data_IF_617710352933
#
_entry.id   IF_617710352933
#
_cell.length_a   1.000
_cell.length_b   1.000
_cell.length_c   1.000
_cell.angle_alpha   90.00
_cell.angle_beta   90.00
_cell.angle_gamma   90.00
#
_symmetry.space_group_name_H-M   'P 1'
#
loop_
_entity.id
_entity.type
_entity.pdbx_description
1 polymer ?
#
# COMPACT_ATOMS: atom_id res chain seq x y z
N UNK A 1 30.12 -15.85 -6.36
CA UNK A 1 29.32 -14.89 -6.87
C UNK A 1 27.78 -15.81 -7.40
N UNK A 2 26.86 -15.27 -6.08
CA UNK A 2 25.75 -15.67 -6.36
C UNK A 2 25.02 -15.63 -7.50
N UNK A 3 24.89 -14.81 -8.32
CA UNK A 3 23.77 -14.34 -8.84
C UNK A 3 24.25 -15.13 -10.50
N UNK A 4 25.51 -15.22 -11.00
CA UNK A 4 25.70 -15.91 -11.58
C UNK A 4 26.09 -14.77 -13.30
N UNK A 5 25.53 -13.74 -12.87
CA UNK A 5 25.75 -12.24 -13.91
C UNK A 5 26.27 -11.25 -12.92
N UNK A 6 26.74 -10.43 -13.60
CA UNK A 6 27.80 -9.12 -13.21
C UNK A 6 26.47 -8.15 -12.91
N UNK A 7 26.33 -7.58 -12.16
CA UNK A 7 25.25 -5.84 -11.90
C UNK A 7 25.41 -5.67 -13.48
N UNK A 8 24.15 -4.92 -14.07
CA UNK A 8 24.51 -4.27 -15.14
C UNK A 8 24.69 -2.59 -14.51
N UNK A 9 25.63 -1.86 -15.74
CA UNK A 9 25.83 -0.24 -15.45
C UNK A 9 25.13 0.40 -16.25
N UNK A 10 24.04 1.66 -16.42
CA UNK A 10 23.88 2.63 -16.82
C UNK A 10 24.86 3.13 -18.07
N UNK A 11 24.92 2.71 -19.22
CA UNK A 11 25.87 3.62 -20.20
C UNK A 11 25.84 5.03 -19.98
N UNK A 12 24.82 5.79 -19.27
CA UNK A 12 25.22 7.21 -19.42
C UNK A 12 25.62 7.64 -17.40
N UNK A 13 27.05 7.70 -17.82
CA UNK A 13 27.50 8.18 -16.07
C UNK A 13 26.46 8.91 -15.31
N UNK A 14 26.08 10.18 -15.97
CA UNK A 14 25.19 11.76 -15.33
C UNK A 14 23.74 10.66 -14.62
N UNK A 15 23.50 9.66 -15.35
CA UNK A 15 22.18 8.99 -14.12
C UNK A 15 20.78 9.56 -13.97
N UNK A 16 20.79 10.40 -15.43
CA UNK A 16 19.39 11.18 -15.53
C UNK A 16 17.98 9.60 -15.51
N UNK A 17 17.19 10.22 -14.99
CA UNK A 17 16.08 9.22 -15.05
C UNK A 17 15.60 8.84 -16.92
N UNK A 18 15.63 9.48 -17.58
CA UNK A 18 15.17 9.84 -18.91
C UNK A 18 16.63 8.70 -19.51
N UNK A 19 17.35 9.20 -19.50
CA UNK A 19 18.87 8.62 -20.08
C UNK A 19 18.72 7.00 -19.54
N UNK A 20 18.61 6.31 -18.23
CA UNK A 20 18.71 5.33 -17.76
C UNK A 20 17.27 4.77 -18.11
N UNK A 21 16.14 5.06 -18.54
CA UNK A 21 14.58 4.77 -18.88
C UNK A 21 15.00 4.21 -20.02
N UNK A 22 15.69 4.83 -20.86
CA UNK A 22 15.46 5.04 -22.47
C UNK A 22 16.56 3.95 -22.67
N UNK A 23 17.27 3.71 -22.23
CA UNK A 23 18.68 2.45 -22.17
C UNK A 23 17.66 1.00 -22.55
N UNK A 24 17.01 0.71 -22.93
CA UNK A 24 16.26 -0.68 -23.66
C UNK A 24 16.76 -1.77 -23.07
N UNK A 25 18.23 -2.23 -23.97
CA UNK A 25 19.38 -3.27 -22.73
C UNK A 25 19.91 -3.09 -21.68
N UNK A 26 20.00 -2.05 -21.06
CA UNK A 26 20.59 -1.79 -19.48
C UNK A 26 18.94 -2.32 -19.07
N UNK A 27 17.79 -1.74 -19.03
CA UNK A 27 16.44 -2.17 -18.46
C UNK A 27 16.42 -3.81 -18.29
N UNK A 28 16.06 -4.26 -19.27
CA UNK A 28 16.12 -5.50 -19.38
C UNK A 28 17.33 -6.52 -18.73
N UNK A 29 18.47 -6.02 -18.94
CA UNK A 29 19.76 -6.70 -17.92
C UNK A 29 19.57 -6.48 -16.56
N UNK A 30 19.03 -5.66 -16.34
CA UNK A 30 18.44 -4.73 -15.08
C UNK A 30 17.70 -5.44 -14.54
N UNK A 31 16.60 -5.43 -15.07
CA UNK A 31 15.19 -6.48 -14.84
C UNK A 31 15.66 -8.18 -14.77
N UNK A 32 16.67 -8.94 -15.31
CA UNK A 32 16.76 -10.04 -15.08
C UNK A 32 18.12 -10.25 -13.97
N UNK A 33 19.05 -9.41 -13.95
CA UNK A 33 19.67 -9.09 -12.63
C UNK A 33 18.95 -8.80 -11.20
N UNK A 34 17.80 -8.36 -11.27
CA UNK A 34 17.14 -7.84 -9.93
C UNK A 34 16.15 -8.82 -9.85
N UNK A 35 15.73 -10.07 -10.79
CA UNK A 35 15.12 -11.08 -10.79
C UNK A 35 16.33 -12.40 -10.20
N UNK A 36 17.48 -12.28 -10.43
CA UNK A 36 18.28 -13.32 -10.00
C UNK A 36 18.55 -12.75 -7.93
N UNK A 37 18.95 -11.76 -7.98
CA UNK A 37 19.44 -10.81 -6.88
C UNK A 37 18.28 -11.13 -5.77
N UNK A 38 16.73 -10.86 -5.86
CA UNK A 38 15.64 -11.37 -5.80
C UNK A 38 15.39 -12.79 -5.03
N UNK A 39 15.91 -13.93 -5.73
CA UNK A 39 16.22 -14.77 -5.51
C UNK A 39 17.19 -15.16 -4.40
N UNK A 40 18.15 -14.71 -3.54
CA UNK A 40 19.46 -14.93 -2.95
C UNK A 40 18.98 -15.35 -1.63
N UNK A 41 19.60 -15.78 -1.05
CA UNK A 41 19.58 -16.09 1.01
C UNK A 41 18.98 -14.74 1.39
N UNK A 42 20.91 -14.00 0.99
CA UNK A 42 21.08 -12.68 1.65
C UNK A 42 19.43 -11.84 1.38
N UNK A 43 18.86 -11.52 0.13
CA UNK A 43 17.77 -10.55 0.11
C UNK A 43 16.66 -11.30 0.67
N UNK A 44 16.54 -12.53 0.63
CA UNK A 44 15.46 -12.98 0.81
C UNK A 44 15.30 -13.35 2.65
N UNK A 45 16.53 -13.21 3.59
CA UNK A 45 16.37 -12.84 4.96
C UNK A 45 16.39 -11.90 5.36
N UNK A 46 16.35 -10.27 4.46
CA UNK A 46 16.29 -9.17 4.43
C UNK A 46 15.03 -8.46 4.35
N UNK A 47 14.08 -9.34 3.15
CA UNK A 47 13.17 -9.25 3.00
C UNK A 47 11.92 -9.67 4.17
N UNK A 48 12.44 -10.84 4.26
CA UNK A 48 11.31 -11.61 5.63
C UNK A 48 11.52 -10.91 6.55
N UNK A 49 12.86 -10.14 7.28
CA UNK A 49 12.96 -9.89 8.44
C UNK A 49 12.43 -8.26 8.46
N UNK A 50 12.28 -7.49 7.50
CA UNK A 50 12.01 -6.31 7.38
C UNK A 50 10.73 -5.60 6.62
N UNK A 51 10.26 -6.17 5.52
CA UNK A 51 9.04 -5.94 4.68
C UNK A 51 8.13 -7.01 4.80
N UNK A 52 8.13 -8.27 4.69
CA UNK A 52 7.17 -9.01 4.63
C UNK A 52 5.98 -8.61 5.23
N UNK A 53 6.11 -8.18 6.67
CA UNK A 53 5.05 -7.81 7.39
C UNK A 53 4.47 -6.68 7.21
N UNK A 54 5.32 -5.85 6.01
CA UNK A 54 4.65 -4.39 6.00
C UNK A 54 3.24 -4.68 4.91
N UNK A 55 3.61 -6.17 4.35
CA UNK A 55 2.88 -6.22 2.49
C UNK A 55 2.08 -7.01 3.03
N UNK A 56 1.57 -7.24 3.96
CA UNK A 56 0.20 -8.65 4.66
C UNK A 56 -1.45 -7.59 4.33
N UNK A 57 -0.97 -6.24 4.84
CA UNK A 57 -2.62 -5.80 4.76
C UNK A 57 -2.98 -5.08 3.47
N UNK A 58 -1.51 -4.81 2.83
CA UNK A 58 -1.56 -4.15 1.08
C UNK A 58 -1.91 -5.19 0.67
N UNK A 59 -1.53 -6.59 0.79
CA UNK A 59 -2.07 -7.75 -0.12
C UNK A 59 -3.80 -8.05 -0.16
N UNK A 60 -4.62 -7.50 0.93
CA UNK A 60 -5.85 -7.76 1.64
C UNK A 60 -6.46 -6.95 0.73
N UNK A 61 -5.96 -5.40 1.16
CA UNK A 61 -6.58 -3.89 0.70
C UNK A 61 -7.19 -3.68 -0.72
N UNK A 62 -5.19 -3.86 -1.25
CA UNK A 62 -4.61 -3.17 -2.30
C UNK A 62 -3.94 -1.45 -2.04
N UNK A 63 -3.71 -0.89 -3.03
CA UNK A 63 -3.65 0.41 -2.93
C UNK A 63 -4.45 1.60 -2.65
N UNK A 64 -4.24 2.21 -1.21
CA UNK A 64 -4.64 3.36 -0.91
C UNK A 64 -4.14 4.55 -0.72
N UNK A 65 -3.42 4.82 -2.15
CA UNK A 65 -2.61 6.03 -2.45
C UNK A 65 -1.61 6.72 -0.97
N UNK A 66 -1.97 7.39 -0.86
CA UNK A 66 -1.54 8.27 0.92
C UNK A 66 -1.41 7.62 1.84
N UNK A 67 -2.36 6.82 2.36
CA UNK A 67 -2.58 5.84 3.03
C UNK A 67 -1.70 4.62 2.98
N UNK A 68 -1.65 4.06 2.00
CA UNK A 68 -0.62 2.81 1.90
C UNK A 68 0.54 3.09 2.35
N UNK A 69 1.34 3.83 2.96
CA UNK A 69 2.33 4.05 3.80
C UNK A 69 2.30 3.36 5.03
N UNK A 70 0.76 4.39 5.31
CA UNK A 70 0.86 3.89 7.04
C UNK A 70 0.06 2.65 6.91
N UNK A 71 -0.88 2.26 6.15
CA UNK A 71 -1.13 0.40 6.48
C UNK A 71 -0.57 -0.12 6.27
N UNK A 72 0.61 0.10 5.80
CA UNK A 72 2.07 -1.06 5.66
C UNK A 72 2.70 -0.77 7.26
N UNK A 73 3.08 0.21 7.77
CA UNK A 73 3.14 0.57 9.42
C UNK A 73 2.35 -0.23 9.95
N UNK A 74 1.16 -0.09 9.86
CA UNK A 74 -0.07 -0.68 10.80
C UNK A 74 0.13 -2.21 10.43
N UNK A 75 0.38 -2.46 9.22
CA UNK A 75 0.92 -4.20 8.87
C UNK A 75 2.16 -4.85 9.88
N UNK A 76 3.24 -3.84 9.82
CA UNK A 76 4.43 -4.27 10.52
C UNK A 76 3.80 -4.21 11.86
N UNK A 77 3.55 -3.41 12.35
CA UNK A 77 3.12 -3.62 14.10
C UNK A 77 2.30 -4.74 14.56
N UNK A 78 0.96 -4.85 13.71
CA UNK A 78 0.31 -6.12 14.36
C UNK A 78 0.64 -7.36 14.02
N UNK A 79 1.69 -7.73 12.34
CA UNK A 79 2.11 -9.20 11.90
C UNK A 79 3.40 -9.37 12.71
N UNK A 80 4.54 -7.98 13.18
CA UNK A 80 5.36 -8.89 13.73
C UNK A 80 5.35 -9.07 15.36
N UNK A 81 4.04 -8.21 15.95
CA UNK A 81 3.69 -8.48 17.02
C UNK A 81 2.76 -10.05 17.50
N UNK A 82 2.10 -10.59 16.26
CA UNK A 82 1.54 -11.53 15.99
C UNK A 82 3.07 -12.90 15.65
N UNK A 83 3.89 -12.62 15.12
CA UNK A 83 5.12 -13.81 15.54
C UNK A 83 5.72 -13.70 16.29
N UNK A 84 5.42 -12.79 17.94
CA UNK A 84 6.34 -12.95 18.95
C UNK A 84 7.27 -11.61 18.72
N UNK A 85 7.26 -10.73 18.17
CA UNK A 85 9.09 -9.97 17.80
C UNK A 85 8.82 -8.80 18.20
N UNK A 86 10.01 -8.40 19.25
CA UNK A 86 9.83 -7.03 20.22
C UNK A 86 10.08 -6.22 19.11
N UNK A 87 9.58 -5.02 19.14
CA UNK A 87 9.72 -4.25 18.35
C UNK A 87 9.79 -2.60 19.01
N UNK A 88 10.31 -2.56 20.42
CA UNK A 88 10.40 -1.69 21.46
C UNK A 88 12.30 -1.23 21.31
N UNK A 89 12.31 -0.10 20.97
CA UNK A 89 13.18 0.40 20.88
C UNK A 89 14.07 0.30 19.36
N UNK A 90 13.34 -0.96 18.31
CA UNK A 90 13.75 -0.53 16.86
C UNK A 90 13.63 0.82 16.54
N UNK A 91 14.20 0.72 15.26
CA UNK A 91 13.91 1.88 14.46
C UNK A 91 12.85 1.46 12.95
N UNK A 92 12.09 2.21 12.33
CA UNK A 92 11.60 2.06 11.24
C UNK A 92 12.03 2.84 10.24
N UNK A 93 11.82 2.39 9.49
CA UNK A 93 12.13 3.28 8.12
C UNK A 93 11.18 3.58 7.41
N UNK A 94 11.13 4.72 6.49
CA UNK A 94 9.02 5.28 6.11
C UNK A 94 10.02 5.75 4.68
N UNK A 95 9.96 5.43 3.75
CA UNK A 95 10.22 5.67 2.21
C UNK A 95 8.38 6.20 1.72
N UNK A 96 8.23 7.44 1.43
CA UNK A 96 7.18 7.50 1.18
C UNK A 96 7.35 8.42 -0.01
N UNK A 97 6.53 7.58 -1.49
CA UNK A 97 6.37 8.67 -2.59
C UNK A 97 5.29 8.78 -3.12
N UNK A 98 5.25 9.64 -3.95
CA UNK A 98 3.83 10.47 -4.69
C UNK A 98 4.51 10.71 -6.27
N UNK A 99 3.41 10.14 -7.02
CA UNK A 99 4.17 10.60 -8.89
C UNK A 99 3.35 12.64 -9.36
N UNK A 100 4.58 12.52 -9.71
CA UNK A 100 5.20 14.17 -10.08
C UNK A 100 6.27 14.15 -9.87
N UNK A 101 6.65 14.38 -8.52
CA UNK A 101 8.24 14.39 -8.32
C UNK A 101 8.29 14.48 -6.69
N UNK A 102 7.69 14.15 -5.89
CA UNK A 102 7.93 14.61 -4.51
C UNK A 102 8.18 12.57 -4.00
N UNK A 103 9.26 12.77 -3.06
CA UNK A 103 9.57 11.40 -1.81
C UNK A 103 10.73 12.11 -0.48
N UNK A 104 10.05 11.49 0.14
CA UNK A 104 10.90 11.76 1.89
C UNK A 104 10.76 10.41 2.45
N UNK A 105 12.17 10.17 3.52
CA UNK A 105 12.39 9.34 3.88
C UNK A 105 12.71 9.86 5.15
N UNK A 106 11.67 9.20 6.09
CA UNK A 106 12.14 9.40 7.77
C UNK A 106 11.94 8.26 8.33
N UNK A 107 12.29 8.10 9.43
CA UNK A 107 12.23 7.24 11.04
C UNK A 107 12.11 7.29 11.65
N UNK A 108 11.16 6.62 12.24
CA UNK A 108 10.82 6.44 13.85
C UNK A 108 11.70 5.18 14.76
N UNK A 109 11.58 5.72 16.40
CA UNK A 109 11.73 4.74 17.18
C UNK A 109 10.53 4.56 17.93
N UNK A 110 10.68 2.93 17.73
CA UNK A 110 8.99 2.63 18.28
C UNK A 110 9.08 2.80 19.72
N UNK A 111 8.16 2.89 20.71
CA UNK A 111 8.28 3.06 22.41
C UNK A 111 7.30 2.12 23.02
N UNK A 112 7.30 2.04 23.96
CA UNK A 112 7.08 0.74 24.77
C UNK A 112 5.77 0.82 24.79
N UNK A 113 4.79 1.87 24.89
CA UNK A 113 3.34 1.59 25.08
C UNK A 113 2.87 1.27 23.67
N UNK A 114 3.58 1.22 22.18
CA UNK A 114 3.03 0.01 21.27
C UNK A 114 2.12 -1.13 21.87
N UNK A 115 2.31 -1.55 22.56
CA UNK A 115 2.30 -3.37 22.77
C UNK A 115 0.75 -2.80 23.14
N UNK A 116 0.65 -1.66 24.14
CA UNK A 116 -0.76 -1.63 24.66
C UNK A 116 -2.06 -1.08 23.86
N UNK A 117 -1.02 -1.25 22.50
CA UNK A 117 -2.14 -0.33 21.47
C UNK A 117 -2.28 -1.76 20.29
N UNK A 118 -1.41 -2.19 19.97
CA UNK A 118 -1.26 -3.59 18.80
C UNK A 118 -1.89 -4.76 19.76
N UNK A 119 -1.99 -5.13 20.73
CA UNK A 119 -2.43 -6.38 21.33
C UNK A 119 -4.43 -5.97 21.29
N UNK A 120 -4.49 -4.83 20.89
CA UNK A 120 -6.04 -5.11 20.35
C UNK A 120 -6.13 -4.01 18.66
N UNK A 121 -5.50 -4.45 18.21
CA UNK A 121 -5.31 -4.46 16.32
C UNK A 121 -5.92 -5.75 16.06
N UNK A 122 -6.38 -5.71 15.05
CA UNK A 122 -7.08 -7.02 14.07
C UNK A 122 -7.71 -6.53 12.83
N UNK A 123 -6.84 -6.56 11.91
CA UNK A 123 -7.16 -5.79 10.41
C UNK A 123 -8.11 -6.75 9.70
N UNK A 124 -7.99 -8.09 9.87
CA UNK A 124 -8.69 -8.93 9.21
C UNK A 124 -10.95 -8.93 9.56
N UNK A 125 -10.61 -8.97 11.44
CA UNK A 125 -11.83 -8.38 11.75
C UNK A 125 -12.22 -6.57 11.81
N UNK A 126 -11.44 -5.91 12.01
CA UNK A 126 -11.99 -4.57 11.21
C UNK A 126 -12.19 -4.20 10.04
N UNK A 127 -11.95 -4.88 9.02
CA UNK A 127 -12.35 -5.07 7.30
C UNK A 127 -14.00 -5.24 7.36
N UNK A 128 -13.75 -5.90 8.18
CA UNK A 128 -15.15 -7.02 8.30
C UNK A 128 -15.60 -7.75 7.12
N UNK A 129 -16.80 -7.88 7.16
CA UNK A 129 -17.68 -8.89 6.10
C UNK A 129 -17.49 -8.19 4.44
N UNK A 130 -16.88 -8.60 3.51
CA UNK A 130 -16.48 -7.87 2.22
C UNK A 130 -16.61 -9.09 1.49
N UNK A 131 -17.51 -8.87 0.58
CA UNK A 131 -18.31 -9.64 -0.28
C UNK A 131 -17.66 -9.30 -1.61
N UNK A 132 -16.98 -10.71 -1.92
CA UNK A 132 -16.31 -10.56 -3.82
C UNK A 132 -17.34 -10.16 -4.60
N UNK A 133 -16.84 -9.15 -5.49
CA UNK A 133 -17.89 -8.83 -6.57
C UNK A 133 -17.28 -9.61 -8.10
N UNK A 134 -18.42 -9.78 -8.65
CA UNK A 134 -18.45 -10.39 -10.04
C UNK A 134 -17.64 -9.37 -10.84
N UNK A 135 -17.13 -9.60 -12.14
CA UNK A 135 -16.40 -8.99 -13.28
C UNK A 135 -17.67 -7.76 -13.65
N UNK A 136 -18.51 -8.07 -14.01
CA UNK A 136 -19.59 -7.04 -14.65
C UNK A 136 -20.33 -5.73 -13.09
N UNK A 137 -20.62 -6.90 -11.70
CA UNK A 137 -20.63 -5.61 -10.52
C UNK A 137 -19.67 -4.78 -10.93
N UNK A 138 -18.22 -5.23 -11.05
CA UNK A 138 -17.09 -4.51 -10.66
C UNK A 138 -17.14 -3.48 -11.63
N UNK A 139 -17.29 -3.68 -13.18
CA UNK A 139 -17.70 -2.69 -13.73
C UNK A 139 -18.62 -1.40 -13.50
N UNK A 140 -20.11 -1.89 -13.63
CA UNK A 140 -21.05 -1.19 -12.93
C UNK A 140 -20.72 -0.31 -12.33
N UNK A 141 -19.72 -0.48 -10.46
CA UNK A 141 -19.44 0.28 -10.11
C UNK A 141 -18.17 1.47 -10.68
N UNK A 142 -17.53 1.17 -11.19
CA UNK A 142 -16.02 1.64 -12.12
C UNK A 142 -16.93 2.27 -12.69
N UNK A 143 -17.24 2.27 -13.51
CA UNK A 143 -18.22 2.82 -14.61
C UNK A 143 -19.10 4.08 -14.24
N UNK A 144 -19.45 4.07 -12.89
CA UNK A 144 -20.07 4.84 -11.89
C UNK A 144 -21.68 4.87 -12.77
N UNK A 145 -22.19 3.69 -13.13
CA UNK A 145 -23.57 3.18 -13.42
C UNK A 145 -24.18 3.51 -12.40
N UNK A 146 -24.06 2.86 -10.71
CA UNK A 146 -24.92 2.91 -9.58
C UNK A 146 -25.41 4.41 -9.25
N UNK A 147 -26.80 4.91 -9.06
CA UNK A 147 -26.95 5.80 -7.90
C UNK A 147 -27.33 6.21 -6.91
N UNK A 148 -27.27 6.95 -6.21
CA UNK A 148 -27.38 6.60 -4.59
C UNK A 148 -28.43 5.98 -4.11
N UNK A 149 -29.41 6.09 -4.28
CA UNK A 149 -30.79 4.89 -4.20
C UNK A 149 -30.68 3.59 -4.49
N UNK A 150 -30.28 3.10 -4.91
CA UNK A 150 -29.48 1.89 -5.29
C UNK A 150 -28.30 1.22 -4.83
N UNK A 151 -27.76 1.09 -3.45
CA UNK A 151 -26.24 1.06 -3.54
C UNK A 151 -26.49 -0.65 -3.91
N UNK A 152 -25.67 -1.22 -3.94
CA UNK A 152 -25.27 -2.93 -3.87
C UNK A 152 -25.07 -3.36 -2.59
N UNK A 153 -24.57 -2.70 -1.65
CA UNK A 153 -25.05 -3.13 -0.53
C UNK A 153 -25.07 -2.51 0.86
N UNK A 154 -25.63 -2.52 1.84
CA UNK A 154 -26.42 -1.89 2.86
C UNK A 154 -25.25 -1.63 3.72
N UNK A 155 -24.92 -0.41 4.14
CA UNK A 155 -24.02 0.21 4.73
C UNK A 155 -24.21 0.12 6.32
N UNK A 156 -23.15 -0.16 7.14
CA UNK A 156 -23.26 -0.30 8.95
C UNK A 156 -22.20 0.60 9.53
N UNK A 157 -22.50 1.22 10.07
CA UNK A 157 -21.59 2.21 10.99
C UNK A 157 -20.94 3.10 10.51
N UNK A 158 -21.09 3.55 9.31
CA UNK A 158 -20.44 4.53 8.29
C UNK A 158 -21.32 5.52 7.49
N UNK A 159 -20.34 6.67 7.00
CA UNK A 159 -20.60 7.84 6.25
C UNK A 159 -21.05 7.45 4.62
N UNK A 160 -21.95 7.39 4.28
CA UNK A 160 -22.59 7.31 2.88
C UNK A 160 -23.30 8.90 2.47
N UNK A 161 -22.42 8.39 1.14
CA UNK A 161 -22.56 9.85 0.15
C UNK A 161 -24.42 9.59 -0.49
N UNK A 162 -25.60 10.99 0.07
CA UNK A 162 -26.75 10.28 -0.69
C UNK A 162 -26.88 11.47 -1.58
N UNK A 163 -26.25 12.35 -1.59
CA UNK A 163 -26.73 13.31 -2.23
C UNK A 163 -26.05 14.19 -3.38
N UNK A 164 -25.46 14.82 -4.41
CA UNK A 164 -24.81 16.03 -4.89
C UNK A 164 -25.67 17.24 -5.57
N UNK A 165 -25.53 17.91 -5.05
CA UNK A 165 -26.16 19.11 -5.97
C UNK A 165 -25.56 19.65 -7.19
N UNK A 166 -26.87 19.78 -8.07
CA UNK A 166 -26.45 20.17 -9.58
C UNK A 166 -27.16 21.70 -9.89
N UNK A 167 -27.74 22.11 -8.97
CA UNK A 167 -28.65 23.67 -9.17
C UNK A 167 -27.38 24.45 -9.17
N UNK A 168 -27.39 25.51 -9.95
CA UNK A 168 -26.37 26.55 -10.28
C UNK A 168 -26.02 27.22 -9.32
N UNK A 169 -26.69 27.45 -7.88
CA UNK A 169 -26.24 28.17 -6.68
C UNK A 169 -25.60 27.09 -5.45
N UNK A 170 -25.55 25.91 -5.99
CA UNK A 170 -25.40 25.15 -4.64
C UNK A 170 -24.50 23.94 -5.56
N UNK A 171 -24.31 23.61 -7.04
CA UNK A 171 -23.21 23.02 -7.60
C UNK A 171 -21.96 22.54 -6.67
N UNK A 172 -22.52 21.21 -6.32
CA UNK A 172 -21.31 20.40 -5.67
C UNK A 172 -20.80 20.43 -4.39
N UNK A 173 -21.88 20.97 -3.75
CA UNK A 173 -22.75 20.71 -2.46
C UNK A 173 -22.62 19.15 -2.50
N UNK A 174 -22.43 18.75 -1.14
CA UNK A 174 -22.33 16.84 -0.85
C UNK A 174 -22.83 16.80 0.51
N UNK A 175 -24.01 15.94 0.79
CA UNK A 175 -24.87 15.39 1.69
C UNK A 175 -24.42 13.77 1.69
N UNK A 176 -24.03 13.78 3.51
CA UNK A 176 -23.97 12.69 4.06
C UNK A 176 -24.73 12.07 4.94
N UNK A 177 -24.76 10.71 5.12
CA UNK A 177 -25.50 10.38 6.37
C UNK A 177 -24.62 9.14 7.39
N UNK A 178 -24.70 9.28 8.65
CA UNK A 178 -24.19 8.15 9.24
C UNK A 178 -25.47 7.45 8.98
N UNK A 179 -24.84 6.01 9.11
CA UNK A 179 -25.42 4.63 9.00
C UNK A 179 -25.24 3.55 10.47
N UNK A 180 -26.41 3.67 11.22
CA UNK A 180 -26.24 3.25 12.82
C UNK A 180 -26.18 1.63 12.59
#
# INVERSE_FOLDING_TARGET
QEIGMDEPIPKDPRGTIESVLGDEEFMAKDHEFTKLFTKTPEYQEVYESKLASSLIASSMIGNLYTASLYLGFRSSLEFEYQKGIQLEGKRIGFGSYGSGSSAMVFSGVVQPEFEEIVKNMNLEAEIGERRRLTWEEYEELHENKLSFEEPMLKSKKEFTLVNVKTDTESRGERRYIYNE
#
